data_IF_410597051149
#
_entry.id   IF_410597051149
#
_cell.length_a   1.000
_cell.length_b   1.000
_cell.length_c   1.000
_cell.angle_alpha   90.00
_cell.angle_beta   90.00
_cell.angle_gamma   90.00
#
_symmetry.space_group_name_H-M   'P 1'
#
loop_
_entity.id
_entity.type
_entity.pdbx_description
1 polymer ?
#
# COMPACT_ATOMS: atom_id res chain seq x y z
N UNK A 1 -25.49 -15.10 0.36
CA UNK A 1 -25.58 -14.24 -0.64
C UNK A 1 -25.35 -12.53 -1.09
N UNK A 2 -25.65 -11.96 -0.01
CA UNK A 2 -25.49 -10.43 0.12
C UNK A 2 -24.21 -10.16 0.64
N UNK A 3 -23.68 -11.37 1.47
CA UNK A 3 -22.41 -10.67 2.06
C UNK A 3 -20.94 -11.31 0.88
N UNK A 4 -21.66 -12.07 0.17
CA UNK A 4 -20.51 -12.70 -0.90
C UNK A 4 -20.24 -11.35 -1.79
N UNK A 5 -21.55 -10.73 -2.31
CA UNK A 5 -21.69 -10.05 -3.43
C UNK A 5 -20.39 -8.50 -2.85
N UNK A 6 -20.59 -8.27 -1.40
CA UNK A 6 -20.46 -6.69 -1.06
C UNK A 6 -18.84 -7.11 -0.79
N UNK A 7 -18.29 -8.31 -0.82
CA UNK A 7 -16.52 -9.09 -0.67
C UNK A 7 -16.42 -9.18 -2.14
N UNK A 8 -17.18 -8.92 -3.24
CA UNK A 8 -16.72 -9.40 -4.53
C UNK A 8 -16.60 -7.78 -4.89
N UNK A 9 -17.67 -6.95 -4.92
CA UNK A 9 -17.60 -5.70 -4.95
C UNK A 9 -16.37 -4.64 -4.48
N UNK A 10 -15.88 -5.46 -3.47
CA UNK A 10 -14.85 -5.01 -2.55
C UNK A 10 -13.56 -5.10 -3.22
N UNK A 11 -13.34 -6.42 -3.39
CA UNK A 11 -12.58 -6.94 -4.54
C UNK A 11 -12.39 -6.23 -6.29
N UNK A 12 -13.25 -5.82 -6.14
CA UNK A 12 -13.32 -5.41 -7.45
C UNK A 12 -13.03 -3.86 -7.57
N UNK A 13 -13.44 -3.37 -6.57
CA UNK A 13 -12.83 -1.61 -6.43
C UNK A 13 -11.43 -2.02 -5.99
N UNK A 14 -10.72 -2.59 -5.13
CA UNK A 14 -9.33 -2.53 -4.87
C UNK A 14 -8.68 -2.93 -5.95
N UNK A 15 -9.18 -3.82 -6.52
CA UNK A 15 -8.26 -4.22 -7.90
C UNK A 15 -8.19 -3.29 -8.96
N UNK A 16 -9.71 -2.31 -9.09
CA UNK A 16 -9.29 -1.12 -9.98
C UNK A 16 -8.60 -0.54 -9.67
N UNK A 17 -8.05 0.06 -8.53
CA UNK A 17 -6.94 0.85 -7.84
C UNK A 17 -5.73 0.58 -7.71
N UNK A 18 -5.16 -0.49 -8.12
CA UNK A 18 -4.33 -1.44 -7.88
C UNK A 18 -3.94 -2.26 -9.05
N UNK A 19 -3.30 -1.68 -10.04
CA UNK A 19 -3.29 -1.42 -11.74
C UNK A 19 -2.44 -2.87 -11.79
N UNK A 20 -1.11 -2.79 -10.94
CA UNK A 20 -0.36 -4.40 -11.27
C UNK A 20 -0.22 -5.40 -9.94
N UNK A 21 -1.73 -5.25 -9.31
CA UNK A 21 -1.38 -6.38 -8.23
C UNK A 21 -1.73 -7.60 -8.84
N UNK A 22 -2.41 -8.09 -9.74
CA UNK A 22 -2.36 -9.68 -10.48
C UNK A 22 -1.12 -9.29 -10.64
N UNK A 23 -0.73 -11.01 -11.41
CA UNK A 23 0.61 -11.29 -12.24
C UNK A 23 0.24 -11.06 -13.39
N UNK A 24 -1.05 -11.44 -13.76
CA UNK A 24 -1.79 -11.37 -15.60
C UNK A 24 -1.03 -9.78 -15.94
N UNK A 25 -1.52 -8.88 -14.94
CA UNK A 25 -1.59 -7.32 -15.00
C UNK A 25 -0.32 -7.02 -15.35
N UNK A 26 0.90 -7.72 -14.31
CA UNK A 26 2.13 -7.30 -14.56
C UNK A 26 2.79 -7.62 -16.02
N UNK A 27 2.48 -9.22 -16.29
CA UNK A 27 3.05 -10.10 -17.39
C UNK A 27 2.58 -9.31 -18.33
N UNK A 28 1.34 -8.82 -18.96
CA UNK A 28 0.73 -8.36 -19.82
C UNK A 28 1.36 -7.06 -19.91
N UNK A 29 1.76 -6.09 -19.21
CA UNK A 29 2.72 -5.50 -19.33
C UNK A 29 3.99 -5.24 -19.98
N UNK A 30 4.85 -6.09 -20.58
CA UNK A 30 5.79 -6.36 -21.01
C UNK A 30 5.64 -7.07 -22.85
N UNK A 31 5.14 -5.71 -23.73
CA UNK A 31 4.94 -5.81 -24.76
C UNK A 31 6.13 -5.97 -25.76
N UNK A 32 6.53 -7.36 -26.35
CA UNK A 32 7.88 -8.15 -27.16
C UNK A 32 8.60 -7.87 -26.46
N UNK A 33 8.80 -8.40 -24.96
CA UNK A 33 9.89 -8.15 -24.57
C UNK A 33 11.39 -8.87 -24.72
N UNK A 34 12.59 -8.35 -25.32
CA UNK A 34 12.85 -8.12 -26.34
C UNK A 34 13.86 -10.28 -25.56
N UNK A 35 14.35 -10.41 -24.26
CA UNK A 35 14.55 -11.83 -24.33
C UNK A 35 14.02 -12.84 -23.95
N UNK A 36 12.45 -12.80 -24.27
CA UNK A 36 11.77 -14.03 -24.51
C UNK A 36 11.34 -14.60 -25.50
N UNK A 37 12.29 -14.73 -26.52
CA UNK A 37 12.90 -15.27 -27.67
C UNK A 37 14.29 -16.06 -27.43
N UNK A 38 14.89 -15.73 -26.25
CA UNK A 38 16.21 -16.11 -25.99
C UNK A 38 15.85 -17.34 -24.58
N UNK A 39 16.48 -18.28 -25.19
CA UNK A 39 16.00 -19.74 -24.37
C UNK A 39 17.20 -19.44 -23.23
N UNK A 40 18.41 -19.28 -22.66
CA UNK A 40 19.20 -18.98 -21.96
C UNK A 40 19.09 -18.10 -20.71
N UNK A 41 17.86 -17.48 -21.31
CA UNK A 41 18.10 -15.71 -20.26
C UNK A 41 17.17 -16.37 -18.99
N UNK A 42 17.81 -15.73 -18.12
CA UNK A 42 17.23 -15.47 -16.88
C UNK A 42 16.28 -14.60 -16.36
N UNK A 43 15.98 -13.58 -17.35
CA UNK A 43 15.52 -12.39 -16.91
C UNK A 43 14.43 -12.44 -18.51
N UNK A 44 12.79 -13.33 -18.21
CA UNK A 44 11.99 -13.64 -18.91
C UNK A 44 11.28 -11.90 -18.72
N UNK A 45 10.10 -11.86 -19.95
CA UNK A 45 8.90 -10.80 -19.43
C UNK A 45 8.08 -11.75 -17.83
N UNK A 46 8.17 -13.12 -18.15
CA UNK A 46 7.25 -14.30 -17.15
C UNK A 46 8.37 -14.15 -15.72
N UNK A 47 9.57 -13.89 -16.04
CA UNK A 47 10.40 -13.95 -14.69
C UNK A 47 9.90 -12.76 -13.91
N UNK A 48 10.32 -11.47 -14.95
CA UNK A 48 10.31 -10.03 -14.42
C UNK A 48 8.91 -9.87 -13.78
N UNK A 49 7.55 -10.28 -14.27
CA UNK A 49 6.18 -10.08 -13.65
C UNK A 49 5.78 -11.39 -12.36
N UNK A 50 6.88 -12.43 -12.29
CA UNK A 50 6.81 -13.32 -11.25
C UNK A 50 7.46 -12.59 -10.01
N UNK A 51 8.74 -12.12 -10.05
CA UNK A 51 9.39 -11.22 -9.40
C UNK A 51 8.79 -10.14 -9.11
N UNK A 52 7.79 -9.77 -9.56
CA UNK A 52 6.68 -8.50 -8.95
C UNK A 52 6.33 -7.53 -9.61
N UNK A 53 7.24 -7.35 -10.91
CA UNK A 53 7.86 -5.92 -11.58
C UNK A 53 6.67 -5.97 -13.17
N UNK A 54 6.70 -5.15 -13.00
CA UNK A 54 6.00 -4.43 -14.92
C UNK A 54 6.75 -3.66 -15.47
N UNK A 55 6.08 -3.55 -16.56
CA UNK A 55 7.21 -3.15 -17.74
C UNK A 55 6.98 -1.48 -17.49
N UNK A 56 7.93 -0.29 -17.06
CA UNK A 56 8.31 0.92 -17.64
C UNK A 56 9.18 0.83 -18.84
N UNK A 57 9.22 0.55 -19.55
CA UNK A 57 10.00 0.11 -20.93
C UNK A 57 10.04 1.94 -22.02
N UNK A 58 11.12 1.88 -22.20
CA UNK A 58 11.37 3.13 -22.89
C UNK A 58 11.53 2.88 -23.89
N UNK A 59 12.00 3.62 -25.35
CA UNK A 59 12.64 3.29 -26.50
C UNK A 59 14.68 2.96 -26.48
N UNK A 60 14.51 4.14 -25.39
CA UNK A 60 16.36 3.87 -24.41
C UNK A 60 16.82 3.43 -23.54
N UNK A 61 15.52 2.89 -22.83
CA UNK A 61 15.39 1.87 -22.05
C UNK A 61 14.37 0.58 -21.40
N UNK A 62 14.68 -0.45 -22.94
CA UNK A 62 13.72 -1.62 -23.50
C UNK A 62 13.62 -2.70 -22.22
N UNK A 63 14.36 -2.34 -21.32
CA UNK A 63 14.26 -3.81 -20.22
C UNK A 63 13.71 -3.23 -18.84
N UNK A 64 13.38 -1.57 -18.77
CA UNK A 64 13.35 -1.37 -17.71
C UNK A 64 12.22 -1.67 -17.42
N UNK A 65 11.54 -1.91 -15.79
CA UNK A 65 10.08 -2.62 -15.20
C UNK A 65 10.83 -1.80 -13.78
N UNK A 66 9.69 -1.63 -13.05
CA UNK A 66 9.53 -1.09 -11.75
C UNK A 66 8.50 -2.56 -10.84
N UNK A 67 8.51 -2.27 -9.35
CA UNK A 67 7.87 -2.94 -8.82
C UNK A 67 6.43 -1.79 -7.75
N UNK A 68 5.72 -1.98 -8.24
CA UNK A 68 4.01 -1.73 -7.83
C UNK A 68 3.86 -1.61 -6.19
N UNK A 69 4.59 -2.03 -5.88
CA UNK A 69 4.56 -2.31 -4.37
C UNK A 69 5.79 -1.22 -3.71
N UNK A 70 6.81 -1.02 -3.82
CA UNK A 70 7.95 -0.64 -3.17
C UNK A 70 8.86 0.25 -4.00
N UNK A 71 8.38 0.85 -5.19
CA UNK A 71 8.62 1.42 -6.51
C UNK A 71 9.82 1.31 -7.07
N UNK A 72 10.51 0.38 -6.34
CA UNK A 72 12.35 0.21 -7.17
C UNK A 72 12.18 -0.26 -8.68
N UNK A 73 12.70 0.21 -9.28
CA UNK A 73 12.87 0.84 -10.68
C UNK A 73 14.67 0.19 -10.98
N UNK A 74 14.68 -0.72 -12.31
CA UNK A 74 16.02 -1.43 -12.91
C UNK A 74 15.33 -1.42 -14.33
N UNK A 75 16.88 -1.65 -15.05
CA UNK A 75 17.31 -1.92 -16.20
C UNK A 75 17.79 -2.96 -16.29
N UNK A 76 17.30 -4.18 -16.77
CA UNK A 76 17.64 -5.84 -16.81
C UNK A 76 18.61 -6.02 -17.82
N UNK A 77 19.47 -6.78 -16.82
CA UNK A 77 20.46 -7.53 -18.51
C UNK A 77 19.47 -9.03 -18.30
N UNK A 78 20.20 -9.92 -19.65
CA UNK A 78 19.95 -11.35 -20.07
C UNK A 78 20.15 -12.28 -18.81
N UNK A 79 21.31 -11.66 -18.58
CA UNK A 79 21.26 -12.98 -16.98
C UNK A 79 20.69 -12.36 -15.65
N UNK A 80 20.53 -11.41 -15.45
CA UNK A 80 19.92 -11.08 -14.22
C UNK A 80 18.89 -12.11 -13.72
N UNK A 81 18.94 -12.45 -12.60
CA UNK A 81 17.55 -13.14 -11.82
C UNK A 81 17.03 -11.76 -11.13
N UNK A 82 15.55 -11.57 -11.61
CA UNK A 82 14.68 -10.31 -11.07
C UNK A 82 14.57 -10.80 -9.85
N UNK A 83 13.78 -11.81 -9.56
CA UNK A 83 13.73 -12.24 -8.08
C UNK A 83 14.97 -11.76 -6.84
N UNK A 84 15.97 -12.25 -7.44
CA UNK A 84 17.08 -12.28 -6.77
C UNK A 84 17.71 -10.50 -6.40
N UNK A 85 17.65 -9.53 -7.71
CA UNK A 85 17.37 -8.24 -7.45
C UNK A 85 16.30 -7.64 -6.55
N UNK A 86 15.29 -8.03 -6.64
CA UNK A 86 14.17 -7.47 -5.81
C UNK A 86 14.68 -7.46 -4.47
N UNK A 87 14.57 -8.94 -4.02
CA UNK A 87 15.25 -9.20 -2.67
C UNK A 87 16.28 -8.17 -1.89
N UNK A 88 17.18 -8.38 -2.82
CA UNK A 88 18.33 -7.63 -2.52
C UNK A 88 18.73 -6.38 -2.26
N UNK A 89 17.41 -5.64 -2.81
CA UNK A 89 17.91 -4.22 -3.06
C UNK A 89 16.43 -3.71 -2.22
N UNK A 90 15.65 -4.16 -2.10
CA UNK A 90 14.44 -4.35 -1.28
C UNK A 90 13.57 -5.28 -0.34
N UNK A 91 14.56 -5.92 0.52
CA UNK A 91 14.45 -6.68 1.66
C UNK A 91 13.08 -6.49 2.37
N UNK A 92 13.11 -5.14 2.48
CA UNK A 92 11.77 -4.55 2.88
C UNK A 92 10.29 -4.53 2.20
N UNK A 93 10.38 -4.55 1.10
CA UNK A 93 9.15 -4.76 0.17
C UNK A 93 8.06 -5.34 0.65
N UNK A 94 6.81 -5.33 0.62
CA UNK A 94 5.85 -6.02 1.21
C UNK A 94 5.53 -7.33 0.12
N UNK A 95 5.50 -6.88 -0.39
CA UNK A 95 5.63 -8.49 -1.81
C UNK A 95 7.26 -9.17 -1.59
N UNK A 96 8.31 -8.78 -1.10
CA UNK A 96 9.01 -9.63 -1.25
C UNK A 96 9.28 -10.34 0.02
N UNK A 97 8.73 -9.65 1.19
CA UNK A 97 8.47 -10.63 2.79
C UNK A 97 7.29 -11.08 2.68
N UNK A 98 6.47 -11.49 1.74
CA UNK A 98 5.73 -12.86 1.80
C UNK A 98 6.20 -14.03 0.79
N UNK A 99 7.30 -13.94 0.23
CA UNK A 99 7.98 -14.17 -0.85
C UNK A 99 7.21 -14.67 -2.33
N UNK A 100 7.74 -16.35 -3.08
CA UNK A 100 7.24 -16.10 -4.08
C UNK A 100 5.46 -16.42 -3.95
N UNK A 101 4.60 -15.88 -4.81
CA UNK A 101 3.09 -16.04 -4.26
C UNK A 101 2.40 -17.43 -4.41
N UNK A 102 3.09 -17.87 -5.11
CA UNK A 102 3.25 -19.04 -6.06
C UNK A 102 3.04 -20.69 -5.12
N UNK A 103 4.06 -19.93 -4.22
CA UNK A 103 4.99 -21.06 -3.32
C UNK A 103 4.15 -20.79 -1.71
N UNK A 104 3.21 -19.64 -1.68
CA UNK A 104 2.64 -19.18 -0.70
C UNK A 104 1.01 -19.04 -0.91
N UNK A 105 0.24 -20.23 0.36
CA UNK A 105 -0.95 -19.38 0.88
C UNK A 105 -1.45 -18.30 1.22
N UNK A 106 -1.58 -16.81 -0.20
CA UNK A 106 -2.32 -16.16 0.51
C UNK A 106 -3.65 -15.65 1.29
N UNK A 107 -3.65 -14.99 2.36
CA UNK A 107 -5.58 -14.56 3.03
C UNK A 107 -5.98 -13.36 2.10
N UNK A 108 -7.36 -13.25 2.50
CA UNK A 108 -7.68 -12.12 2.15
C UNK A 108 -7.05 -10.84 2.37
N UNK A 109 -7.03 -10.36 3.71
CA UNK A 109 -5.88 -9.59 4.41
C UNK A 109 -4.93 -9.40 4.07
N UNK A 110 -4.25 -10.14 3.61
CA UNK A 110 -2.44 -10.37 2.44
C UNK A 110 -2.89 -9.78 1.41
N UNK A 111 -3.83 -10.31 0.46
CA UNK A 111 -4.44 -9.54 -0.70
C UNK A 111 -4.66 -7.95 -0.60
N UNK A 112 -5.53 -7.96 0.12
CA UNK A 112 -6.04 -6.43 0.44
C UNK A 112 -5.13 -5.44 0.97
N UNK A 113 -4.31 -5.88 1.86
CA UNK A 113 -2.91 -5.12 2.03
C UNK A 113 -2.03 -4.87 1.06
N UNK A 114 -1.71 -5.72 0.19
CA UNK A 114 -1.16 -5.45 -1.23
C UNK A 114 -1.60 -4.72 -1.95
N UNK A 115 -3.20 -4.51 -2.24
CA UNK A 115 -3.89 -3.80 -2.97
C UNK A 115 -3.90 -2.52 -2.48
N UNK A 116 -4.26 -2.40 -1.69
CA UNK A 116 -4.14 -0.77 -0.80
C UNK A 116 -2.58 -0.32 -1.03
N UNK A 117 -1.51 -1.32 -0.69
CA UNK A 117 0.02 -0.55 -0.93
C UNK A 117 -0.02 -0.27 -2.53
N UNK A 118 -0.42 -0.89 -3.81
CA UNK A 118 0.04 -0.92 -5.01
C UNK A 118 -0.78 0.28 -5.25
N UNK A 119 -2.21 0.37 -4.58
CA UNK A 119 -3.01 1.34 -5.00
C UNK A 119 -1.86 2.62 -3.76
N UNK A 120 -1.54 2.98 -3.35
CA UNK A 120 -1.03 4.03 -2.55
C UNK A 120 0.36 4.44 -3.30
N UNK A 121 1.31 3.74 -3.87
CA UNK A 121 2.06 4.21 -4.77
C UNK A 121 1.71 4.13 -6.12
N UNK A 122 0.61 3.70 -6.49
CA UNK A 122 -0.07 4.35 -7.85
C UNK A 122 -0.58 6.07 -7.79
N UNK A 123 -1.05 5.99 -6.64
CA UNK A 123 -1.76 7.41 -5.90
C UNK A 123 -0.52 8.34 -6.14
N UNK A 124 0.83 8.13 -5.56
CA UNK A 124 1.68 9.18 -4.96
C UNK A 124 2.45 9.46 -6.38
N UNK A 125 2.49 8.32 -7.05
CA UNK A 125 3.49 8.70 -8.57
C UNK A 125 2.86 9.45 -9.26
N UNK A 126 1.23 9.85 -8.98
CA UNK A 126 0.10 10.78 -9.61
C UNK A 126 0.48 12.00 -8.71
N UNK A 127 0.90 11.83 -7.44
CA UNK A 127 0.55 13.19 -7.30
C UNK A 127 2.23 14.21 -7.60
N UNK A 128 2.71 13.30 -7.31
CA UNK A 128 4.51 13.89 -7.72
C UNK A 128 4.62 14.96 -8.58
N UNK A 129 4.36 14.86 -9.67
CA UNK A 129 4.03 15.90 -11.06
C UNK A 129 3.39 16.75 -10.62
N UNK A 130 2.28 16.94 -9.72
CA UNK A 130 1.09 17.90 -9.32
C UNK A 130 2.44 18.70 -8.33
N UNK A 131 3.09 18.40 -7.64
CA UNK A 131 3.59 18.88 -6.57
C UNK A 131 4.59 19.46 -7.23
N UNK A 132 5.75 19.38 -8.20
CA UNK A 132 6.90 19.81 -8.66
C UNK A 132 6.02 21.24 -9.56
N UNK A 133 5.30 20.63 -10.33
CA UNK A 133 4.57 21.87 -11.12
C UNK A 133 4.17 22.63 -10.46
N UNK A 134 3.27 22.46 -9.07
CA UNK A 134 2.92 23.93 -8.24
C UNK A 134 4.43 25.01 -7.79
N UNK A 135 5.64 24.18 -7.34
CA UNK A 135 6.76 24.18 -7.04
C UNK A 135 7.65 25.41 -8.11
N UNK A 136 7.45 24.41 -9.38
CA UNK A 136 8.44 25.43 -10.47
C UNK A 136 7.36 26.42 -11.31
N UNK A 137 6.30 26.11 -11.59
CA UNK A 137 5.33 27.00 -12.08
C UNK A 137 5.28 28.33 -11.87
N UNK A 138 5.86 29.52 -12.80
CA UNK A 138 5.50 30.77 -13.21
C UNK A 138 3.84 30.84 -13.62
N UNK A 139 3.56 32.04 -13.14
CA UNK A 139 1.79 32.46 -12.47
C UNK A 139 1.40 32.27 -14.24
N UNK A 140 1.94 31.83 -15.10
CA UNK A 140 1.31 32.38 -16.75
C UNK A 140 -0.24 31.02 -17.18
N UNK A 141 -0.15 30.16 -16.30
CA UNK A 141 -0.91 29.02 -16.41
C UNK A 141 -1.60 28.89 -15.54
N UNK A 142 -2.62 29.61 -15.24
CA UNK A 142 -4.01 29.64 -14.00
C UNK A 142 -4.48 28.43 -13.89
N UNK A 143 -5.14 27.91 -14.74
CA UNK A 143 -6.47 26.78 -14.94
C UNK A 143 -5.57 25.41 -14.82
N UNK A 144 -4.70 25.50 -14.88
CA UNK A 144 -3.51 23.81 -14.45
C UNK A 144 -3.57 23.94 -13.20
N UNK A 145 -2.78 25.00 -12.60
CA UNK A 145 -3.24 25.53 -10.89
C UNK A 145 -3.71 25.22 -10.51
N UNK A 146 -4.97 25.60 -10.76
CA UNK A 146 -6.62 25.86 -10.20
C UNK A 146 -6.84 23.98 -10.46
N UNK A 147 -6.61 23.36 -10.88
CA UNK A 147 -6.97 22.12 -11.04
C UNK A 147 -5.91 21.18 -10.25
N UNK A 148 -4.63 21.29 -10.36
CA UNK A 148 -3.52 20.86 -9.04
C UNK A 148 -3.71 21.46 -7.70
N UNK A 149 -4.33 22.36 -7.25
CA UNK A 149 -4.63 23.55 -6.06
C UNK A 149 -5.40 22.38 -5.84
N UNK A 150 -6.79 22.19 -6.45
CA UNK A 150 -7.99 21.36 -5.89
C UNK A 150 -7.36 19.86 -5.70
N UNK A 151 -6.91 19.10 -6.48
CA UNK A 151 -6.26 17.92 -6.19
C UNK A 151 -5.42 17.59 -4.35
N UNK A 152 -4.41 18.71 -4.76
CA UNK A 152 -3.98 18.75 -3.22
C UNK A 152 -5.05 18.98 -2.19
N UNK A 153 -5.92 19.54 -2.45
CA UNK A 153 -6.87 20.22 -0.97
C UNK A 153 -7.63 19.07 -0.96
N UNK A 154 -7.72 18.18 -1.81
CA UNK A 154 -8.84 16.64 -1.70
C UNK A 154 -7.87 15.91 -0.70
N UNK A 155 -6.63 15.94 -1.08
CA UNK A 155 -5.65 14.88 -0.39
C UNK A 155 -5.55 15.35 1.02
N UNK A 156 -5.34 16.66 1.02
CA UNK A 156 -4.97 17.17 2.29
C UNK A 156 -6.55 16.96 3.30
N UNK A 157 -7.64 16.99 3.31
CA UNK A 157 -9.16 16.52 3.39
C UNK A 157 -9.03 15.00 3.73
N UNK A 158 -8.72 14.43 3.04
CA UNK A 158 -8.38 12.46 3.24
C UNK A 158 -7.40 12.26 4.04
N UNK A 159 -6.57 13.30 4.18
CA UNK A 159 -4.74 12.89 4.65
C UNK A 159 -5.07 13.62 6.33
N UNK A 160 -5.96 13.96 7.34
CA UNK A 160 -6.39 14.96 8.21
C UNK A 160 -5.15 14.44 9.62
N UNK A 161 -5.08 12.61 9.16
CA UNK A 161 -4.36 12.44 10.32
C UNK A 161 -2.38 12.13 10.39
N UNK A 162 -2.17 13.02 9.41
CA UNK A 162 -0.71 13.11 9.34
C UNK A 162 0.36 13.62 10.25
N UNK A 163 -0.31 15.04 11.12
CA UNK A 163 0.02 15.16 12.02
C UNK A 163 0.00 14.69 13.64
N UNK A 164 0.51 14.18 14.80
CA UNK A 164 0.52 14.03 15.73
C UNK A 164 -0.88 15.37 16.40
N UNK A 165 -0.88 16.21 16.09
CA UNK A 165 -1.64 16.94 16.72
C UNK A 165 -3.15 16.63 15.96
N UNK A 166 -3.06 16.59 14.97
CA UNK A 166 -4.48 16.27 14.30
C UNK A 166 -4.67 14.68 14.88
N UNK A 167 -4.14 14.00 15.16
CA UNK A 167 -4.38 12.40 16.05
C UNK A 167 -4.63 12.75 17.52
N UNK A 168 -3.86 13.66 17.73
CA UNK A 168 -4.43 14.07 19.45
C UNK A 168 -5.89 14.67 19.59
N UNK A 169 -6.23 15.56 18.29
CA UNK A 169 -7.55 15.99 18.29
C UNK A 169 -8.47 15.38 18.56
N UNK A 170 -8.32 13.74 18.21
CA UNK A 170 -9.33 12.59 18.15
C UNK A 170 -9.61 12.02 19.38
N UNK A 171 -8.98 12.61 20.13
CA UNK A 171 -8.85 12.02 21.75
C UNK A 171 -9.95 13.07 22.57
N UNK A 172 -10.30 14.02 21.81
CA UNK A 172 -10.42 15.40 22.35
C UNK A 172 -12.25 15.72 22.12
N UNK A 173 -12.56 14.44 21.27
CA UNK A 173 -14.13 14.99 21.21
C UNK A 173 -15.27 14.92 22.04
N UNK A 174 -15.90 16.00 22.05
CA UNK A 174 -17.00 15.98 22.85
C UNK A 174 -17.94 14.33 23.02
N UNK A 175 -18.15 14.01 24.23
CA UNK A 175 -19.10 12.70 24.35
C UNK A 175 -17.62 11.21 24.18
N UNK A 176 -16.70 11.71 24.02
CA UNK A 176 -15.38 10.65 23.56
C UNK A 176 -14.56 11.06 24.33
N UNK A 177 -14.38 11.93 25.56
CA UNK A 177 -13.62 11.94 26.37
C UNK A 177 -12.94 10.63 26.91
N UNK A 178 -11.32 10.09 26.67
CA UNK A 178 -10.87 9.59 27.99
C UNK A 178 -11.15 10.21 29.37
N UNK A 179 -12.38 10.61 29.95
CA UNK A 179 -12.16 10.40 31.57
C UNK A 179 -11.20 10.29 32.25
N UNK A 180 -10.48 10.90 32.79
CA UNK A 180 -9.48 10.25 33.48
C UNK A 180 -8.31 10.09 33.17
N UNK A 181 -7.75 9.85 31.87
CA UNK A 181 -6.87 9.82 31.30
C UNK A 181 -5.78 11.10 30.85
N UNK A 182 -4.95 11.09 31.75
CA UNK A 182 -3.55 12.37 31.81
C UNK A 182 -3.20 12.68 30.13
N UNK A 183 -3.63 14.04 30.14
CA UNK A 183 -3.51 14.99 28.56
C UNK A 183 -2.13 14.05 28.05
N UNK A 184 -1.02 14.19 28.66
CA UNK A 184 0.21 14.07 28.55
C UNK A 184 0.31 12.24 27.73
N UNK A 185 -0.38 11.67 28.34
CA UNK A 185 -0.58 10.15 27.68
C UNK A 185 -1.03 9.79 26.13
N UNK A 186 -2.02 11.07 26.41
CA UNK A 186 -2.84 11.04 24.73
C UNK A 186 -1.40 11.69 23.80
N UNK A 187 -0.97 12.80 24.11
CA UNK A 187 -0.06 13.50 23.23
C UNK A 187 0.84 12.04 22.67
N UNK A 188 1.30 11.24 23.63
CA UNK A 188 2.11 10.07 23.58
C UNK A 188 1.61 9.28 22.55
N UNK A 189 0.21 8.77 22.84
CA UNK A 189 -0.11 8.16 21.52
C UNK A 189 -0.21 8.38 20.04
N UNK A 190 -0.79 9.77 20.34
CA UNK A 190 -0.77 10.39 19.01
C UNK A 190 0.24 10.50 18.31
N UNK A 191 1.56 10.63 19.27
CA UNK A 191 3.24 10.84 18.57
C UNK A 191 3.29 9.41 18.04
N UNK A 192 3.08 8.50 18.57
CA UNK A 192 3.10 6.82 18.46
C UNK A 192 2.72 6.88 16.55
N UNK A 193 1.46 7.64 16.49
CA UNK A 193 0.86 6.91 15.78
C UNK A 193 -0.49 6.36 15.63
N UNK A 194 -0.70 7.21 16.54
CA UNK A 194 -2.35 6.47 16.72
C UNK A 194 -3.56 7.71 17.07
N UNK A 195 -4.56 7.37 16.39
CA UNK A 195 -5.92 8.25 16.67
C UNK A 195 -6.70 7.47 17.79
N UNK A 196 -7.72 8.26 18.06
CA UNK A 196 -8.86 7.45 19.43
C UNK A 196 -9.20 6.83 18.80
N UNK A 197 -9.64 5.21 19.18
CA UNK A 197 -10.76 4.02 18.83
C UNK A 197 -11.63 4.01 20.11
N UNK A 198 -11.46 4.82 21.18
CA UNK A 198 -12.46 5.20 22.29
C UNK A 198 -13.67 4.37 21.87
N UNK A 199 -13.72 3.14 22.96
CA UNK A 199 -15.67 2.54 23.28
C UNK A 199 -15.94 2.48 24.89
N UNK A 200 -16.89 2.01 24.50
CA UNK A 200 -17.75 2.09 26.01
C UNK A 200 -16.70 1.39 27.02
N UNK A 201 -16.53 0.00 26.61
CA UNK A 201 -15.23 -0.45 27.48
C UNK A 201 -14.16 -0.28 27.27
N UNK A 202 -13.16 0.32 26.19
CA UNK A 202 -11.84 0.65 26.22
C UNK A 202 -11.83 2.14 26.13
N UNK A 203 -11.07 2.88 27.13
CA UNK A 203 -11.32 3.97 27.32
C UNK A 203 -9.37 4.70 26.41
N UNK A 204 -8.72 3.65 26.25
CA UNK A 204 -7.89 3.69 26.03
C UNK A 204 -7.38 3.04 24.08
N UNK A 205 -8.52 2.67 23.88
CA UNK A 205 -8.77 2.06 22.88
C UNK A 205 -7.97 2.88 21.01
N UNK A 206 -7.19 2.54 20.73
CA UNK A 206 -6.75 3.38 19.89
C UNK A 206 -6.08 2.62 18.44
N UNK A 207 -6.38 3.48 17.23
CA UNK A 207 -6.44 2.86 15.79
C UNK A 207 -5.26 3.66 14.90
N UNK A 208 -4.49 3.15 14.56
CA UNK A 208 -3.65 3.54 13.18
C UNK A 208 -4.12 3.58 11.67
N UNK A 209 -3.75 5.62 11.95
CA UNK A 209 -4.49 5.71 10.13
C UNK A 209 -3.77 4.99 8.79
N UNK A 210 -2.38 4.39 9.31
CA UNK A 210 -1.58 4.28 8.80
C UNK A 210 -1.48 2.79 7.86
N UNK A 211 -2.42 2.24 8.93
CA UNK A 211 -2.20 0.65 9.19
C UNK A 211 -3.13 0.09 8.97
N UNK A 212 -4.26 0.91 10.08
CA UNK A 212 -5.89 0.32 10.44
C UNK A 212 -5.78 -0.76 11.64
N UNK A 213 -4.59 -1.24 12.15
CA UNK A 213 -4.33 -1.62 13.46
C UNK A 213 -5.15 -0.87 14.43
N UNK A 214 -5.60 -1.73 15.45
CA UNK A 214 -6.42 -0.89 16.51
C UNK A 214 -5.85 -2.05 17.43
N UNK A 215 -5.76 -1.43 19.03
CA UNK A 215 -5.13 -1.87 19.97
C UNK A 215 -5.65 -1.47 21.25
N UNK A 216 -6.17 -1.87 21.99
CA UNK A 216 -6.62 -1.46 23.55
C UNK A 216 -5.06 -1.39 24.55
N UNK A 217 -4.73 -0.08 24.90
CA UNK A 217 -3.64 0.54 26.16
C UNK A 217 -3.59 0.12 27.22
N UNK A 218 -3.13 -0.30 27.91
CA UNK A 218 -2.72 -0.05 29.47
C UNK A 218 -1.99 1.70 29.29
N UNK A 219 -2.74 2.37 30.90
CA UNK A 219 -1.43 3.57 30.49
C UNK A 219 0.03 3.00 30.61
N UNK A 220 0.59 2.16 30.68
CA UNK A 220 2.14 1.98 31.06
C UNK A 220 2.36 1.36 30.14
N UNK A 221 2.17 1.31 28.85
CA UNK A 221 2.34 0.08 27.41
C UNK A 221 3.29 2.23 27.19
N UNK A 222 4.52 1.00 26.23
CA UNK A 222 5.08 1.90 25.04
C UNK A 222 4.20 1.66 23.81
N UNK A 223 3.31 3.19 23.90
CA UNK A 223 2.54 3.06 22.63
C UNK A 223 3.33 2.75 20.89
N UNK A 224 4.62 2.97 21.13
CA UNK A 224 5.70 3.44 19.98
C UNK A 224 5.70 1.42 19.52
N UNK A 225 6.68 1.13 20.66
CA UNK A 225 7.43 -0.39 20.80
C UNK A 225 5.95 -1.18 20.15
N UNK A 226 4.74 -1.18 21.39
CA UNK A 226 3.90 -2.33 20.67
C UNK A 226 2.83 -1.89 19.25
N UNK A 227 3.28 -0.46 18.49
CA UNK A 227 3.09 -0.50 17.27
C UNK A 227 4.08 -1.18 16.18
N UNK A 228 5.11 -1.10 16.64
CA UNK A 228 6.07 -1.89 16.11
C UNK A 228 6.22 -3.70 16.24
N UNK A 229 5.63 -3.83 17.28
CA UNK A 229 5.52 -5.12 17.45
C UNK A 229 4.49 -6.08 16.92
N UNK A 230 3.30 -5.17 16.65
CA UNK A 230 2.04 -5.42 16.20
C UNK A 230 1.84 -5.15 14.48
N UNK A 231 2.65 -4.18 14.61
CA UNK A 231 2.37 -4.21 12.72
C UNK A 231 3.58 -3.05 12.22
N UNK A 232 5.04 -4.19 12.25
CA UNK A 232 6.08 -3.83 11.62
C UNK A 232 5.98 -3.61 10.34
N UNK A 233 5.33 -3.80 9.26
CA UNK A 233 5.29 -3.18 7.90
C UNK A 233 4.41 -2.22 7.86
N UNK A 234 3.69 -1.47 8.65
CA UNK A 234 3.10 -0.66 8.80
C UNK A 234 4.07 0.55 7.99
N UNK A 235 3.85 1.64 7.03
CA UNK A 235 4.52 2.75 6.55
C UNK A 235 4.93 3.93 7.60
N UNK A 236 4.51 4.02 8.58
CA UNK A 236 4.82 5.28 9.64
C UNK A 236 5.69 4.36 10.39
N UNK A 237 5.24 3.05 10.98
CA UNK A 237 6.93 2.57 11.74
C UNK A 237 8.28 2.29 10.48
N UNK A 238 7.81 1.69 9.28
CA UNK A 238 9.07 1.69 8.60
C UNK A 238 9.83 2.88 8.52
N UNK A 239 9.35 4.54 7.86
CA UNK A 239 9.28 5.97 8.48
C UNK A 239 10.05 5.18 9.80
N UNK A 240 10.23 5.26 11.02
CA UNK A 240 10.59 5.23 11.83
C UNK A 240 11.57 6.74 12.61
N UNK A 241 10.83 7.93 12.29
CA UNK A 241 10.74 9.36 12.30
C UNK A 241 10.00 9.64 13.18
N UNK A 242 9.55 9.61 14.55
CA UNK A 242 8.73 9.92 14.86
C UNK A 242 8.58 11.81 15.18
N UNK A 243 9.48 12.57 14.71
CA UNK A 243 9.82 13.98 14.97
C UNK A 243 9.44 14.04 13.22
N UNK A 244 8.19 14.74 13.22
CA UNK A 244 7.56 15.32 11.68
C UNK A 244 8.57 16.22 11.36
N UNK A 245 9.09 16.95 11.83
CA UNK A 245 10.14 17.73 11.30
C UNK A 245 11.32 17.17 10.63
N UNK A 246 11.54 16.11 10.77
CA UNK A 246 12.38 15.36 10.02
C UNK A 246 12.41 14.67 8.85
N UNK A 247 11.23 14.85 8.83
CA UNK A 247 10.17 13.77 7.39
C UNK A 247 10.64 14.98 6.37
N UNK A 248 10.95 14.45 4.78
CA UNK A 248 11.03 15.15 3.48
C UNK A 248 9.88 15.15 3.22
N UNK A 249 9.57 16.17 2.13
CA UNK A 249 8.25 16.68 1.27
C UNK A 249 7.71 14.74 0.66
N UNK A 250 8.85 13.65 0.47
CA UNK A 250 8.44 12.58 -0.16
C UNK A 250 7.77 11.81 1.00
N UNK A 251 8.71 11.35 2.14
CA UNK A 251 8.45 10.83 2.79
C UNK A 251 6.75 11.39 3.51
N UNK A 252 6.68 12.71 4.07
CA UNK A 252 5.56 13.32 4.19
C UNK A 252 3.98 12.82 3.22
N UNK A 253 4.34 13.01 2.06
CA UNK A 253 3.66 12.92 0.67
C UNK A 253 2.95 11.68 0.55
N UNK A 254 4.08 10.59 0.81
CA UNK A 254 3.60 8.98 1.46
C UNK A 254 2.90 8.71 1.77
N UNK A 255 2.94 9.51 3.50
CA UNK A 255 2.05 9.10 4.29
C UNK A 255 0.52 9.39 4.22
N UNK A 256 0.68 11.21 3.79
CA UNK A 256 -0.54 11.47 3.71
C UNK A 256 -1.50 10.48 2.72
N UNK A 257 -0.47 9.90 1.11
CA UNK A 257 -1.50 9.35 0.19
C UNK A 257 -1.98 8.18 0.98
N UNK A 258 -0.60 7.32 1.68
CA UNK A 258 -1.39 6.17 2.54
C UNK A 258 -2.43 6.53 3.39
N UNK A 259 -2.62 7.58 4.38
CA UNK A 259 -3.79 7.96 4.82
C UNK A 259 -5.09 7.89 3.81
N UNK A 260 -5.22 8.81 2.88
CA UNK A 260 -5.98 8.74 1.98
C UNK A 260 -6.50 7.83 1.47
N UNK A 261 -5.58 6.87 0.74
CA UNK A 261 -6.02 5.37 0.31
C UNK A 261 -6.62 4.33 1.21
N UNK A 262 -6.03 4.10 2.71
CA UNK A 262 -6.61 3.71 3.08
C UNK A 262 -8.00 3.67 3.93
N UNK A 263 -8.12 5.60 4.25
CA UNK A 263 -9.45 5.82 4.93
C UNK A 263 -10.18 5.17 3.31
N UNK A 264 -10.03 5.67 2.09
CA UNK A 264 -11.09 5.56 1.05
C UNK A 264 -11.34 3.93 0.95
N UNK A 265 -10.56 2.76 1.28
CA UNK A 265 -10.72 1.39 1.20
C UNK A 265 -11.11 0.43 2.77
N UNK A 266 -10.99 1.30 3.67
CA UNK A 266 -11.43 1.02 4.94
C UNK A 266 -12.79 0.30 5.05
N UNK A 267 -13.86 0.76 4.85
CA UNK A 267 -14.92 -0.47 4.86
C UNK A 267 -14.71 -1.72 3.73
N UNK A 268 -14.31 -1.61 2.45
CA UNK A 268 -13.97 -2.88 1.88
C UNK A 268 -12.93 -3.77 2.46
N UNK A 269 -11.83 -3.50 3.13
CA UNK A 269 -10.92 -3.86 3.80
C UNK A 269 -11.59 -4.66 5.18
N UNK A 270 -12.88 -3.75 6.28
CA UNK A 270 -13.41 -4.24 7.06
C UNK A 270 -14.68 -5.88 6.71
N UNK A 271 -15.08 -5.33 5.33
CA UNK A 271 -16.03 -6.85 4.75
C UNK A 271 -15.13 -8.02 4.38
N UNK A 272 -13.60 -7.90 3.76
CA UNK A 272 -12.76 -8.83 3.36
C UNK A 272 -12.42 -9.46 4.82
N UNK A 273 -12.18 -8.56 5.87
CA UNK A 273 -11.66 -9.05 6.75
C UNK A 273 -12.83 -10.08 7.73
N UNK A 274 -13.90 -9.63 7.49
CA UNK A 274 -15.19 -10.58 8.14
C UNK A 274 -15.71 -11.36 7.57
N UNK A 275 -15.38 -11.47 6.42
CA UNK A 275 -15.52 -12.86 5.40
C UNK A 275 -14.43 -13.99 5.91
N UNK A 276 -13.28 -13.64 6.31
CA UNK A 276 -11.99 -14.41 6.43
C UNK A 276 -11.88 -15.26 7.74
N UNK A 277 -13.11 -14.69 9.02
CA UNK A 277 -13.20 -15.11 10.02
C UNK A 277 -14.53 -16.13 9.64
N UNK A 278 -15.44 -15.83 8.68
CA UNK A 278 -16.56 -16.65 9.16
C UNK A 278 -15.90 -18.21 8.25
N UNK A 279 -15.08 -18.27 7.87
CA UNK A 279 -14.40 -19.50 7.38
C UNK A 279 -15.16 -20.08 5.79
N UNK A 280 -16.63 -19.24 5.35
CA UNK A 280 -16.86 -18.81 3.83
C UNK A 280 -15.82 -17.91 3.27
N UNK A 281 -14.71 -17.92 3.64
CA UNK A 281 -13.50 -17.13 2.54
C UNK A 281 -12.94 -18.21 1.68
N UNK A 282 -13.12 -19.77 1.53
CA UNK A 282 -12.40 -20.38 0.62
C UNK A 282 -12.05 -20.06 -0.34
N UNK A 283 -13.44 -19.51 -1.06
CA UNK A 283 -13.71 -19.80 -2.89
C UNK A 283 -13.61 -18.51 -2.82
N UNK A 284 -13.69 -17.36 -2.24
CA UNK A 284 -13.05 -15.73 -2.66
C UNK A 284 -11.79 -16.08 -2.51
N UNK A 285 -10.99 -15.92 -1.87
CA UNK A 285 -9.88 -16.16 -1.42
C UNK A 285 -9.17 -16.82 -2.14
N UNK A 286 -9.08 -18.25 -2.74
CA UNK A 286 -8.88 -18.79 -3.81
C UNK A 286 -8.82 -18.30 -5.28
N UNK A 287 -10.21 -17.72 -5.31
CA UNK A 287 -9.72 -16.70 -6.62
C UNK A 287 -8.84 -15.89 -6.87
N UNK A 288 -8.69 -14.91 -5.40
CA UNK A 288 -8.14 -13.85 -5.46
C UNK A 288 -6.56 -14.35 -5.34
N UNK A 289 -6.11 -15.13 -4.96
CA UNK A 289 -4.79 -16.00 -4.78
C UNK A 289 -4.36 -16.40 -6.06
N UNK A 290 -5.43 -17.05 -6.85
CA UNK A 290 -4.75 -17.52 -8.28
C UNK A 290 -4.56 -16.08 -9.08
N UNK A 291 -5.39 -14.62 -8.37
CA UNK A 291 -4.50 -13.56 -9.48
C UNK A 291 -3.85 -13.54 -9.26
N UNK A 292 -3.40 -13.56 -7.69
CA UNK A 292 -1.22 -12.97 -7.64
C UNK A 292 -0.69 -14.53 -7.98
N UNK A 293 -1.09 -15.39 -8.17
CA UNK A 293 -0.23 -16.45 -8.92
C UNK A 293 0.00 -16.33 -10.46
N UNK A 294 1.04 -16.96 -10.12
CA UNK A 294 1.61 -17.43 -11.75
C UNK A 294 1.44 -18.76 -12.03
N UNK A 295 0.82 -18.66 -13.95
CA UNK A 295 0.15 -19.61 -14.09
C UNK A 295 0.84 -21.10 -14.28
N UNK A 296 0.58 -21.82 -13.45
CA UNK A 296 1.56 -23.16 -13.96
C UNK A 296 1.37 -23.93 -15.44
N UNK A 297 1.27 -23.22 -16.25
CA UNK A 297 0.78 -23.52 -17.53
C UNK A 297 1.39 -22.74 -18.42
N UNK A 298 2.27 -22.43 -18.67
CA UNK A 298 3.07 -21.04 -19.58
C UNK A 298 3.55 -22.25 -20.88
N UNK A 299 4.00 -23.72 -20.88
CA UNK A 299 4.17 -24.61 -21.34
C UNK A 299 2.80 -24.79 -22.96
N UNK A 300 2.34 -23.98 -23.66
CA UNK A 300 2.24 -23.85 -24.57
C UNK A 300 2.34 -22.24 -25.40
N UNK A 301 3.16 -22.38 -26.09
CA UNK A 301 3.49 -21.24 -27.01
C UNK A 301 2.70 -21.65 -28.04
N UNK A 302 1.47 -20.94 -28.15
CA UNK A 302 0.60 -20.72 -29.36
C UNK A 302 1.50 -19.96 -30.35
N UNK A 303 1.93 -20.43 -30.99
CA UNK A 303 2.68 -20.01 -32.38
C UNK A 303 1.57 -19.66 -33.18
N UNK A 304 1.26 -18.31 -33.56
CA UNK A 304 0.85 -17.94 -34.21
C UNK A 304 1.57 -17.06 -35.99
#
# INVERSE_FOLDING_TARGET
MFRHEAAENAVKALNEAAPYLSYAARFTSFKAFKYDKRFTSKCSSDALAHAGFYSTATPTSPTNAKCPFCMLELTFAENDDPWEKHRTQKPDCEFVILGQPDETTLTLQIISSLAIRCATVAEYEKMLPIIHYLEEADHEQSYRREEATRKLISLRNNSQYLTADHRYATFKIVGQRAKGVRDHILKKIAKAGWCSAITNRSLLSAKCPFCLLTIDFETTDDFWEEHKNSSANCDFVKLNKLNEKDWTTEEALMLAVKISVVKKFEKQRKILEQLENDKEADQLANQLSKMMARPKCLRRRCSV
#
